data_IF_302542190014
#
_entry.id   IF_302542190014
#
_cell.length_a   1.000
_cell.length_b   1.000
_cell.length_c   1.000
_cell.angle_alpha   90.00
_cell.angle_beta   90.00
_cell.angle_gamma   90.00
#
_symmetry.space_group_name_H-M   'P 1'
#
loop_
_entity.id
_entity.type
_entity.pdbx_description
1 polymer ?
#
# COMPACT_ATOMS: atom_id res chain seq x y z
N UNK A 1 136.35 98.62 -2.98
CA UNK A 1 135.32 98.60 -2.49
C UNK A 1 133.98 98.57 -3.25
N UNK A 2 133.91 98.59 -4.78
CA UNK A 2 132.82 98.57 -5.86
C UNK A 2 132.54 96.52 -6.03
N UNK A 3 133.99 96.13 -5.72
CA UNK A 3 133.48 94.50 -6.74
C UNK A 3 132.53 93.57 -4.80
N UNK A 4 133.14 93.81 -4.13
CA UNK A 4 131.74 93.53 -2.97
C UNK A 4 129.93 93.56 -2.76
N UNK A 5 130.01 94.50 -3.46
CA UNK A 5 128.28 95.26 -3.79
C UNK A 5 127.79 94.48 -4.68
N UNK A 6 128.80 94.24 -6.21
CA UNK A 6 127.46 93.65 -7.26
C UNK A 6 127.65 91.96 -6.81
N UNK A 7 128.66 91.23 -6.57
CA UNK A 7 128.55 90.32 -6.04
C UNK A 7 127.31 89.91 -4.73
N UNK A 8 127.24 90.82 -3.65
CA UNK A 8 126.37 91.09 -3.12
C UNK A 8 125.05 91.10 -3.69
N UNK A 9 124.61 91.74 -4.86
CA UNK A 9 123.56 92.04 -5.48
C UNK A 9 122.74 90.51 -6.11
N UNK A 10 124.19 90.29 -6.38
CA UNK A 10 124.11 88.69 -7.68
C UNK A 10 123.65 87.97 -6.59
N UNK A 11 124.45 87.71 -5.74
CA UNK A 11 123.98 86.73 -4.46
C UNK A 11 122.47 86.72 -3.64
N UNK A 12 121.91 88.14 -3.43
CA UNK A 12 120.67 88.03 -3.55
C UNK A 12 119.54 87.59 -4.53
N UNK A 13 120.04 87.85 -5.57
CA UNK A 13 119.19 87.36 -6.60
C UNK A 13 118.97 85.67 -6.56
N UNK A 14 120.47 85.38 -6.44
CA UNK A 14 120.43 83.67 -6.45
C UNK A 14 119.57 83.32 -5.77
N UNK A 15 119.84 83.85 -4.23
CA UNK A 15 118.96 83.83 -3.03
C UNK A 15 117.58 83.92 -3.30
N UNK A 16 117.25 84.82 -4.22
CA UNK A 16 115.71 84.91 -4.43
C UNK A 16 115.32 83.76 -5.63
N UNK A 17 116.20 83.75 -6.28
CA UNK A 17 115.38 82.68 -7.41
C UNK A 17 115.41 81.21 -6.75
N UNK A 18 116.07 80.88 -5.61
CA UNK A 18 116.50 79.58 -5.21
C UNK A 18 115.51 79.50 -4.47
N UNK A 19 114.88 80.09 -3.31
CA UNK A 19 113.41 80.48 -2.68
C UNK A 19 112.27 80.54 -3.69
N UNK A 20 112.29 81.06 -4.67
CA UNK A 20 111.28 80.55 -5.62
C UNK A 20 111.27 79.31 -6.31
N UNK A 21 112.25 78.62 -6.51
CA UNK A 21 112.63 77.18 -7.02
C UNK A 21 112.30 76.48 -6.35
N UNK A 22 112.24 76.56 -4.68
CA UNK A 22 112.12 75.77 -3.78
C UNK A 22 110.69 75.83 -3.31
N UNK A 23 110.24 77.13 -3.25
CA UNK A 23 108.69 77.35 -3.26
C UNK A 23 107.62 76.84 -4.20
N UNK A 24 108.21 76.73 -5.81
CA UNK A 24 107.71 75.98 -6.68
C UNK A 24 107.78 74.67 -6.45
N UNK A 25 108.69 74.29 -6.23
CA UNK A 25 109.19 72.89 -5.65
C UNK A 25 108.15 72.16 -4.72
N UNK A 26 108.13 72.96 -3.99
CA UNK A 26 107.07 72.49 -2.67
C UNK A 26 105.37 72.78 -3.06
N UNK A 27 105.46 73.37 -3.68
CA UNK A 27 103.84 73.56 -4.61
C UNK A 27 103.55 72.58 -5.64
N UNK A 28 104.44 71.87 -6.18
CA UNK A 28 104.12 70.76 -7.01
C UNK A 28 104.20 69.79 -6.48
N UNK A 29 105.38 69.72 -5.31
CA UNK A 29 105.01 67.94 -4.51
C UNK A 29 103.69 67.82 -3.46
N UNK A 30 102.51 69.35 -3.47
CA UNK A 30 101.81 69.48 -2.36
C UNK A 30 100.62 69.03 -3.89
N UNK A 31 100.90 69.82 -5.00
CA UNK A 31 99.77 69.29 -6.19
C UNK A 31 99.59 68.46 -6.58
N UNK A 32 100.58 67.34 -6.40
CA UNK A 32 101.06 65.88 -6.37
C UNK A 32 100.15 64.81 -5.61
N UNK A 33 100.74 65.57 -4.25
CA UNK A 33 100.24 65.15 -3.17
C UNK A 33 98.29 65.10 -3.35
N UNK A 34 98.09 66.07 -3.72
CA UNK A 34 96.43 66.26 -3.72
C UNK A 34 95.93 65.26 -5.22
N UNK A 35 96.42 65.81 -6.39
CA UNK A 35 96.23 64.94 -7.52
C UNK A 35 96.32 63.37 -7.25
N UNK A 36 96.79 62.77 -6.35
CA UNK A 36 96.84 61.14 -6.10
C UNK A 36 95.70 61.12 -5.19
N UNK A 37 95.90 62.08 -4.02
CA UNK A 37 94.65 61.38 -3.29
C UNK A 37 92.85 61.65 -4.09
N UNK A 38 92.76 62.89 -4.87
CA UNK A 38 91.69 62.99 -5.76
C UNK A 38 91.73 62.02 -6.65
N UNK A 39 92.55 60.91 -7.77
CA UNK A 39 92.65 60.16 -8.05
C UNK A 39 92.13 58.89 -7.17
N UNK A 40 92.49 58.40 -6.00
CA UNK A 40 92.36 57.68 -5.48
C UNK A 40 90.67 57.57 -4.85
N UNK A 41 90.04 58.48 -4.72
CA UNK A 41 89.06 59.19 -3.94
C UNK A 41 88.16 58.77 -5.16
N UNK A 42 88.10 59.34 -6.44
CA UNK A 42 87.69 59.10 -8.03
C UNK A 42 87.59 57.58 -8.21
N UNK A 43 88.74 56.75 -8.24
CA UNK A 43 88.84 54.89 -7.98
C UNK A 43 87.94 54.77 -6.88
N UNK A 44 87.91 55.07 -5.87
CA UNK A 44 86.84 54.37 -4.85
C UNK A 44 85.78 54.81 -4.84
N UNK A 45 85.10 55.46 -5.71
CA UNK A 45 83.66 56.15 -6.19
C UNK A 45 83.43 55.43 -7.45
N UNK A 46 84.39 55.43 -8.52
CA UNK A 46 83.97 54.59 -9.32
C UNK A 46 83.56 53.01 -9.35
N UNK A 47 84.34 52.63 -8.12
CA UNK A 47 84.13 51.11 -7.34
C UNK A 47 82.91 50.99 -6.73
N UNK A 48 82.40 52.12 -6.24
CA UNK A 48 81.62 51.53 -5.69
C UNK A 48 80.13 51.92 -6.78
N UNK A 49 80.21 52.97 -7.67
CA UNK A 49 79.30 52.86 -8.67
C UNK A 49 79.05 51.50 -9.38
N UNK A 50 80.05 50.77 -9.68
CA UNK A 50 80.10 49.75 -10.68
C UNK A 50 79.34 48.71 -9.78
N UNK A 51 79.65 48.61 -8.28
CA UNK A 51 78.87 47.57 -7.91
C UNK A 51 77.03 48.34 -6.71
N UNK A 52 77.43 48.86 -7.25
CA UNK A 52 75.89 49.51 -6.80
C UNK A 52 74.52 49.54 -7.92
N UNK A 53 75.87 49.82 -9.07
CA UNK A 53 74.78 49.21 -10.57
C UNK A 53 74.83 47.61 -11.04
N UNK A 54 75.73 46.67 -10.23
CA UNK A 54 75.08 45.60 -10.64
C UNK A 54 74.48 44.89 -9.43
N UNK A 55 74.28 46.18 -8.22
CA UNK A 55 73.52 45.24 -7.20
C UNK A 55 71.69 45.86 -8.04
N UNK A 56 71.99 46.33 -8.55
CA UNK A 56 70.60 47.11 -9.31
C UNK A 56 70.00 46.50 -9.77
N UNK A 57 71.08 45.85 -11.13
CA UNK A 57 70.51 44.82 -11.77
C UNK A 57 70.25 43.61 -11.49
N UNK A 58 70.62 43.22 -10.48
CA UNK A 58 70.07 41.92 -9.44
C UNK A 58 68.82 42.11 -8.83
N UNK A 59 69.11 43.31 -8.44
CA UNK A 59 67.41 43.36 -7.80
C UNK A 59 66.22 43.72 -8.53
N UNK A 60 66.65 44.44 -9.83
CA UNK A 60 65.84 44.16 -11.19
C UNK A 60 65.13 43.11 -11.82
N UNK A 61 66.02 42.22 -11.77
CA UNK A 61 66.05 40.52 -11.87
C UNK A 61 65.34 39.61 -10.70
N UNK A 62 65.70 39.80 -9.87
CA UNK A 62 64.49 39.19 -8.92
C UNK A 62 63.13 39.73 -8.74
N UNK A 63 62.89 41.42 -8.98
CA UNK A 63 61.71 41.36 -9.15
C UNK A 63 61.08 41.63 -10.33
N UNK A 64 61.77 41.32 -11.19
CA UNK A 64 60.96 40.57 -12.74
C UNK A 64 60.59 39.17 -12.55
N UNK A 65 61.59 38.27 -11.48
CA UNK A 65 60.93 37.03 -11.52
C UNK A 65 60.13 36.90 -10.66
N UNK A 66 59.89 37.74 -9.61
CA UNK A 66 58.46 37.87 -8.33
C UNK A 66 57.17 38.54 -9.33
N UNK A 67 57.23 39.40 -10.00
CA UNK A 67 56.36 39.56 -10.90
C UNK A 67 55.83 38.58 -11.93
N UNK A 68 56.25 37.66 -12.80
CA UNK A 68 56.05 36.19 -13.26
C UNK A 68 55.44 35.48 -12.31
N UNK A 69 55.89 35.35 -11.28
CA UNK A 69 55.15 34.17 -10.41
C UNK A 69 54.24 34.44 -9.62
N UNK A 70 54.10 35.95 -9.26
CA UNK A 70 52.91 36.72 -9.04
C UNK A 70 51.80 36.62 -10.18
N UNK A 71 51.83 36.85 -11.30
CA UNK A 71 50.88 36.91 -12.65
C UNK A 71 50.71 35.04 -12.25
N UNK A 72 51.26 34.64 -12.72
CA UNK A 72 51.15 33.08 -12.67
C UNK A 72 50.04 32.61 -11.42
N UNK A 73 50.16 33.12 -9.95
CA UNK A 73 49.57 33.13 -8.82
C UNK A 73 47.90 33.87 -8.60
N UNK A 74 48.17 34.89 -9.46
CA UNK A 74 46.74 35.43 -9.62
C UNK A 74 46.24 34.81 -10.74
N UNK A 75 46.54 34.53 -11.82
CA UNK A 75 45.96 32.92 -12.79
C UNK A 75 45.72 32.25 -12.07
N UNK A 76 46.19 31.07 -11.35
CA UNK A 76 45.55 30.28 -10.82
C UNK A 76 44.37 30.85 -9.25
N UNK A 77 44.18 31.83 -9.00
CA UNK A 77 43.31 31.97 -7.65
C UNK A 77 42.08 32.24 -8.66
N UNK A 78 42.38 33.25 -10.05
CA UNK A 78 41.46 33.46 -10.75
C UNK A 78 40.12 32.16 -11.17
N UNK A 79 40.90 31.12 -11.52
CA UNK A 79 40.64 29.67 -12.19
C UNK A 79 39.76 28.86 -10.92
N UNK A 80 40.30 29.06 -9.76
CA UNK A 80 39.98 28.22 -8.86
C UNK A 80 38.93 28.83 -7.85
N UNK A 81 38.68 30.53 -8.06
CA UNK A 81 37.72 30.99 -8.23
C UNK A 81 36.36 30.86 -8.73
N UNK A 82 36.60 30.74 -9.84
CA UNK A 82 35.85 30.16 -11.17
C UNK A 82 34.98 29.11 -10.98
N UNK A 83 35.99 28.08 -10.58
CA UNK A 83 35.70 26.76 -9.95
C UNK A 83 34.67 26.73 -8.66
N UNK A 84 35.27 27.34 -8.06
CA UNK A 84 34.08 27.38 -6.08
C UNK A 84 33.02 27.56 -6.99
N UNK A 85 32.43 29.40 -7.72
CA UNK A 85 31.69 29.23 -7.98
C UNK A 85 30.79 28.52 -8.45
N UNK A 86 31.47 27.82 -9.28
CA UNK A 86 30.52 26.83 -10.61
C UNK A 86 30.60 25.71 -9.30
N UNK A 87 31.19 25.08 -8.35
CA UNK A 87 30.70 24.41 -7.40
C UNK A 87 29.50 24.31 -6.32
N UNK A 88 29.40 25.62 -5.99
CA UNK A 88 28.50 26.28 -5.72
C UNK A 88 27.27 26.08 -5.82
N UNK A 89 27.09 26.21 -7.21
CA UNK A 89 25.97 26.25 -7.87
C UNK A 89 25.37 25.17 -8.27
N UNK A 90 26.06 23.68 -8.56
CA UNK A 90 26.52 22.83 -8.60
C UNK A 90 25.45 22.16 -7.06
N UNK A 91 25.86 22.52 -5.88
CA UNK A 91 25.63 22.36 -4.65
C UNK A 91 23.64 22.77 -4.58
N UNK A 92 23.64 24.10 -5.12
CA UNK A 92 22.53 24.93 -4.44
C UNK A 92 21.36 23.79 -5.58
N UNK A 93 21.88 23.35 -6.70
CA UNK A 93 20.94 22.65 -7.42
C UNK A 93 20.67 21.11 -7.04
N UNK A 94 21.48 20.58 -6.32
CA UNK A 94 21.38 19.32 -5.62
C UNK A 94 20.63 19.51 -4.78
N UNK A 95 20.75 20.43 -3.69
CA UNK A 95 19.82 20.74 -2.72
C UNK A 95 18.48 21.14 -3.10
N UNK A 96 18.14 21.95 -3.92
CA UNK A 96 16.91 21.97 -4.24
C UNK A 96 15.95 20.84 -4.83
N UNK A 97 16.64 20.04 -5.28
CA UNK A 97 16.89 18.29 -5.93
C UNK A 97 16.29 18.13 -4.53
N UNK A 98 17.10 17.27 -3.60
CA UNK A 98 17.02 17.24 -2.36
C UNK A 98 15.80 17.41 -1.78
N UNK A 99 15.17 18.54 -1.32
CA UNK A 99 14.35 19.36 -0.82
C UNK A 99 13.02 19.00 -1.53
N UNK A 100 12.71 18.79 -3.01
CA UNK A 100 11.50 18.17 -4.01
C UNK A 100 11.41 16.35 -3.66
N UNK A 101 12.35 16.28 -3.75
CA UNK A 101 12.37 14.34 -3.69
C UNK A 101 11.65 14.07 -2.10
N UNK A 102 12.45 15.06 -0.44
CA UNK A 102 11.97 14.88 0.47
C UNK A 102 10.41 15.02 0.22
N UNK A 103 9.54 16.23 0.00
CA UNK A 103 8.74 16.92 0.10
C UNK A 103 7.70 15.74 -0.53
N UNK A 104 7.98 14.96 -1.69
CA UNK A 104 7.50 14.12 -2.98
C UNK A 104 7.58 12.66 -1.89
N UNK A 105 8.54 12.01 -0.84
CA UNK A 105 8.70 10.61 0.07
C UNK A 105 7.58 11.03 1.25
N UNK A 106 7.62 12.30 1.71
CA UNK A 106 6.58 12.49 2.92
C UNK A 106 4.71 12.35 1.86
N UNK A 107 5.02 12.82 0.82
CA UNK A 107 3.24 12.61 -0.06
C UNK A 107 2.86 11.43 -0.15
N UNK A 108 3.89 10.55 -0.47
CA UNK A 108 3.80 9.23 -1.16
C UNK A 108 4.20 8.34 0.22
N UNK A 109 4.39 8.53 2.00
CA UNK A 109 4.01 8.32 2.66
C UNK A 109 2.71 8.12 3.38
N UNK A 110 2.13 9.68 3.26
CA UNK A 110 0.82 9.76 3.54
C UNK A 110 -0.41 8.63 2.72
N UNK A 111 0.28 8.53 1.21
CA UNK A 111 -0.68 7.73 0.22
C UNK A 111 -0.56 6.13 0.77
N UNK A 112 0.73 6.00 1.02
CA UNK A 112 0.75 4.64 1.45
C UNK A 112 0.36 4.22 2.78
N UNK A 113 0.00 4.76 4.05
CA UNK A 113 -0.87 4.85 5.02
C UNK A 113 -1.77 4.99 4.91
N UNK A 114 -2.76 5.69 3.88
CA UNK A 114 -3.88 5.63 3.51
C UNK A 114 -4.25 4.58 2.69
N UNK A 115 -3.60 4.17 2.06
CA UNK A 115 -3.39 2.50 0.92
C UNK A 115 -4.20 1.49 2.06
N UNK A 116 -3.16 1.20 2.97
CA UNK A 116 -2.82 0.61 4.09
C UNK A 116 -4.16 0.31 5.16
N UNK A 117 -4.75 1.55 5.19
CA UNK A 117 -5.76 1.74 5.59
C UNK A 117 -7.22 0.88 5.01
N UNK A 118 -7.16 1.31 4.01
CA UNK A 118 -8.35 1.16 3.16
C UNK A 118 -8.37 -0.44 2.96
N UNK A 119 -7.21 -0.82 2.83
CA UNK A 119 -7.15 -2.62 2.58
C UNK A 119 -7.29 -3.31 3.64
N UNK A 120 -7.31 -2.34 4.99
CA UNK A 120 -7.48 -3.29 6.01
C UNK A 120 -8.58 -2.78 6.55
N UNK A 121 -9.26 -2.17 6.55
CA UNK A 121 -11.21 -2.11 6.02
C UNK A 121 -11.90 -3.17 5.28
N UNK A 122 -11.16 -3.09 3.97
CA UNK A 122 -11.55 -4.33 3.15
C UNK A 122 -11.57 -5.31 4.24
N UNK A 123 -10.20 -5.74 4.34
CA UNK A 123 -10.20 -7.13 4.98
C UNK A 123 -10.91 -7.12 5.93
N UNK A 124 -11.37 -6.23 7.13
CA UNK A 124 -12.63 -6.25 7.96
C UNK A 124 -14.08 -6.71 7.82
N UNK A 125 -14.10 -5.95 6.52
CA UNK A 125 -15.49 -6.59 6.38
C UNK A 125 -15.83 -7.58 5.53
N UNK A 126 -14.60 -7.82 4.45
CA UNK A 126 -14.53 -9.58 3.96
C UNK A 126 -14.71 -10.57 5.13
N UNK A 127 -13.80 -10.58 6.12
CA UNK A 127 -14.14 -11.05 7.50
C UNK A 127 -15.73 -11.00 7.62
N UNK A 128 -16.35 -9.91 8.21
CA UNK A 128 -17.83 -9.85 8.40
C UNK A 128 -18.87 -10.40 7.34
N UNK A 129 -18.68 -10.19 6.46
CA UNK A 129 -19.08 -11.02 5.26
C UNK A 129 -19.27 -12.55 5.64
N UNK A 130 -18.18 -12.87 5.58
CA UNK A 130 -17.30 -14.52 5.45
C UNK A 130 -17.91 -15.26 6.64
N UNK A 131 -18.46 -14.91 7.89
CA UNK A 131 -18.77 -15.16 8.89
C UNK A 131 -19.98 -14.92 8.95
N UNK A 132 -21.22 -13.89 8.63
CA UNK A 132 -22.28 -14.21 8.14
C UNK A 132 -22.56 -15.37 7.48
N UNK A 133 -21.96 -15.92 6.07
CA UNK A 133 -21.96 -16.41 5.03
C UNK A 133 -22.14 -17.80 5.99
N UNK A 134 -21.44 -18.35 7.04
CA UNK A 134 -21.31 -19.04 7.09
C UNK A 134 -22.55 -19.93 7.90
N UNK A 135 -23.16 -18.58 9.12
CA UNK A 135 -23.97 -18.58 9.71
C UNK A 135 -25.34 -19.05 8.83
N UNK A 136 -25.39 -18.26 7.84
CA UNK A 136 -26.94 -18.66 6.67
C UNK A 136 -26.62 -19.93 6.13
N UNK A 137 -25.16 -20.57 5.95
CA UNK A 137 -25.23 -21.59 5.15
C UNK A 137 -25.86 -22.74 6.06
N UNK A 138 -25.49 -22.55 7.24
CA UNK A 138 -25.90 -23.75 8.60
C UNK A 138 -27.30 -23.74 8.73
N UNK A 139 -27.94 -22.29 8.48
CA UNK A 139 -29.28 -22.30 8.49
C UNK A 139 -30.03 -22.43 7.54
N UNK A 140 -29.51 -22.56 6.57
CA UNK A 140 -30.17 -23.23 5.20
C UNK A 140 -30.29 -24.59 5.15
N UNK A 141 -29.14 -25.07 5.60
CA UNK A 141 -29.14 -26.83 5.98
C UNK A 141 -29.95 -27.01 7.05
N UNK A 142 -30.17 -26.35 7.99
CA UNK A 142 -31.13 -26.48 8.72
C UNK A 142 -32.53 -26.55 8.57
N UNK A 143 -32.40 -25.65 7.55
CA UNK A 143 -34.07 -25.76 6.94
C UNK A 143 -34.58 -26.83 5.56
N UNK A 144 -33.28 -27.08 4.75
CA UNK A 144 -33.46 -28.28 4.04
C UNK A 144 -33.78 -29.39 4.92
N UNK A 145 -32.97 -29.99 6.04
CA UNK A 145 -33.24 -31.22 6.94
C UNK A 145 -34.59 -31.02 6.98
N UNK A 146 -35.50 -29.69 8.01
CA UNK A 146 -36.41 -30.11 7.92
C UNK A 146 -37.59 -29.90 7.11
N UNK A 147 -37.31 -29.64 5.94
CA UNK A 147 -38.13 -29.81 4.38
C UNK A 147 -38.15 -31.11 4.11
N UNK A 148 -37.08 -31.87 3.96
CA UNK A 148 -37.34 -32.79 3.45
C UNK A 148 -37.90 -34.18 4.66
N UNK A 149 -37.73 -33.90 5.80
CA UNK A 149 -38.46 -34.65 6.67
C UNK A 149 -39.95 -34.26 6.87
N UNK A 150 -40.33 -33.41 6.43
CA UNK A 150 -41.55 -32.61 6.15
C UNK A 150 -42.25 -33.56 4.84
N UNK A 151 -41.68 -33.32 3.77
CA UNK A 151 -41.79 -33.91 2.46
C UNK A 151 -42.29 -35.79 2.69
N UNK A 152 -40.99 -36.20 3.66
CA UNK A 152 -41.38 -37.78 3.72
C UNK A 152 -42.57 -38.00 4.78
N UNK A 153 -43.06 -37.21 5.29
CA UNK A 153 -44.18 -37.23 6.30
C UNK A 153 -45.41 -37.08 5.51
N UNK A 154 -45.66 -36.19 4.94
CA UNK A 154 -46.64 -35.85 3.50
C UNK A 154 -46.44 -37.06 2.67
N UNK A 155 -45.58 -37.65 2.17
CA UNK A 155 -45.73 -38.88 1.29
C UNK A 155 -45.83 -40.29 1.68
N UNK A 156 -46.26 -40.54 3.45
CA UNK A 156 -46.29 -41.78 3.77
C UNK A 156 -47.72 -41.13 4.29
N UNK A 157 -48.31 -40.02 4.73
CA UNK A 157 -49.74 -39.60 4.80
C UNK A 157 -50.49 -39.41 3.07
N UNK A 158 -50.05 -39.38 2.17
CA UNK A 158 -50.24 -39.98 1.09
C UNK A 158 -50.67 -41.49 0.65
N UNK A 159 -49.79 -42.15 0.91
CA UNK A 159 -50.08 -43.46 0.71
C UNK A 159 -50.96 -43.92 1.69
N UNK A 160 -51.30 -43.64 3.01
CA UNK A 160 -51.88 -43.97 4.04
C UNK A 160 -53.69 -43.78 3.97
N UNK A 161 -53.46 -42.58 3.02
CA UNK A 161 -54.89 -42.06 2.31
C UNK A 161 -55.02 -43.25 1.49
N UNK A 162 -54.58 -43.35 0.47
CA UNK A 162 -54.39 -44.28 -0.97
C UNK A 162 -54.87 -45.57 -0.24
N UNK A 163 -54.45 -46.23 0.59
CA UNK A 163 -54.78 -47.45 1.34
C UNK A 163 -56.00 -47.21 2.11
N UNK A 164 -56.41 -46.27 3.01
CA UNK A 164 -57.94 -45.99 3.06
C UNK A 164 -58.90 -45.85 1.95
N UNK A 165 -58.62 -45.15 0.95
CA UNK A 165 -59.53 -45.06 -0.10
C UNK A 165 -59.86 -46.69 -0.77
N UNK A 166 -58.89 -47.06 -0.91
CA UNK A 166 -58.86 -48.61 -1.44
C UNK A 166 -60.09 -49.54 -0.21
N UNK A 167 -59.53 -49.62 1.17
CA UNK A 167 -60.13 -50.01 1.81
C UNK A 167 -61.72 -49.87 2.15
N UNK A 168 -61.92 -48.16 1.76
CA UNK A 168 -63.19 -47.90 1.68
C UNK A 168 -64.40 -47.99 0.46
N UNK A 169 -63.53 -48.45 -0.38
CA UNK A 169 -64.13 -49.17 -1.61
C UNK A 169 -64.49 -50.54 -1.40
N UNK A 170 -63.77 -51.11 -0.90
CA UNK A 170 -63.96 -52.70 -0.69
C UNK A 170 -65.02 -52.68 0.56
N UNK A 171 -64.96 -52.28 1.83
CA UNK A 171 -65.81 -52.00 2.31
C UNK A 171 -67.19 -51.47 1.93
N UNK A 172 -67.14 -49.91 1.57
CA UNK A 172 -68.75 -50.02 0.45
C UNK A 172 -69.37 -51.29 -0.43
N UNK A 173 -68.64 -51.85 -1.50
CA UNK A 173 -69.07 -53.28 -2.01
C UNK A 173 -69.12 -53.85 -0.87
N UNK A 174 -68.78 -54.02 -0.21
CA UNK A 174 -69.39 -55.44 1.14
C UNK A 174 -70.55 -55.26 1.54
N UNK A 175 -71.02 -54.31 1.81
CA UNK A 175 -72.13 -53.40 2.44
C UNK A 175 -73.34 -53.58 1.36
N UNK A 176 -72.99 -52.99 0.34
CA UNK A 176 -74.15 -52.93 -0.80
C UNK A 176 -74.66 -54.44 -1.17
N UNK A 177 -73.64 -55.65 -0.80
CA UNK A 177 -73.65 -57.34 -0.97
C UNK A 177 -74.93 -57.32 0.12
N UNK A 178 -74.10 -56.79 1.31
CA UNK A 178 -74.85 -57.10 2.80
C UNK A 178 -76.46 -56.64 2.35
N UNK A 179 -76.34 -55.67 2.21
CA UNK A 179 -77.90 -54.67 2.27
C UNK A 179 -78.62 -55.66 1.22
N UNK A 180 -78.14 -56.53 -0.25
CA UNK A 180 -78.88 -56.61 -1.11
C UNK A 180 -79.65 -58.27 -0.84
N UNK A 181 -78.89 -58.98 0.05
CA UNK A 181 -78.73 -60.13 0.94
C UNK A 181 -79.81 -60.19 1.75
N UNK A 182 -79.91 -58.61 2.42
CA UNK A 182 -81.25 -58.99 3.67
C UNK A 182 -82.14 -57.99 2.96
N UNK A 183 -82.33 -57.42 1.93
CA UNK A 183 -83.63 -57.07 0.95
C UNK A 183 -84.46 -58.62 1.06
N UNK A 184 -83.12 -59.66 0.62
CA UNK A 184 -83.81 -61.20 -0.48
C UNK A 184 -83.94 -61.56 0.95
N UNK A 185 -83.30 -61.83 2.34
CA UNK A 185 -84.29 -62.71 3.22
C UNK A 185 -85.19 -62.10 3.59
N UNK A 186 -85.51 -60.80 3.70
CA UNK A 186 -86.68 -59.95 3.99
C UNK A 186 -87.74 -60.47 3.01
N UNK A 187 -87.65 -60.30 1.63
CA UNK A 187 -88.62 -60.66 1.05
C UNK A 187 -88.89 -62.14 1.22
N UNK A 188 -88.30 -63.15 1.30
CA UNK A 188 -87.96 -64.39 1.24
C UNK A 188 -89.44 -64.68 3.21
N UNK A 189 -88.77 -63.80 4.12
CA UNK A 189 -89.53 -64.07 5.04
C UNK A 189 -91.18 -63.34 5.30
N UNK A 190 -91.45 -62.44 4.77
CA UNK A 190 -92.82 -62.33 4.18
C UNK A 190 -93.46 -63.04 3.41
N UNK A 191 -92.67 -63.61 2.51
CA UNK A 191 -93.54 -64.95 1.51
C UNK A 191 -93.35 -65.64 2.41
N UNK A 192 -93.15 -66.50 3.00
CA UNK A 192 -93.17 -67.15 3.92
C UNK A 192 -94.07 -66.83 5.20
N UNK A 193 -94.42 -65.94 5.65
CA UNK A 193 -95.08 -65.14 6.85
C UNK A 193 -96.79 -65.24 6.02
N UNK A 194 -96.94 -64.68 4.78
CA UNK A 194 -98.01 -65.04 4.18
C UNK A 194 -98.60 -66.12 3.92
N UNK A 195 -97.21 -67.44 3.64
CA UNK A 195 -97.78 -68.35 3.33
C UNK A 195 -98.52 -69.49 4.59
N UNK A 196 -98.02 -69.00 5.75
CA UNK A 196 -98.14 -69.23 7.11
C UNK A 196 -99.74 -68.57 7.25
N UNK A 197 -99.58 -67.18 7.11
CA UNK A 197 -100.91 -66.96 7.51
C UNK A 197 -102.34 -67.37 6.35
N UNK A 198 -101.85 -68.23 5.54
CA UNK A 198 -102.45 -68.39 3.93
C UNK A 198 -103.08 -70.28 5.14
N UNK A 199 -102.20 -70.49 5.09
CA UNK A 199 -102.08 -71.67 6.22
C UNK A 199 -103.21 -72.02 7.00
N UNK A 200 -103.04 -71.25 7.81
CA UNK A 200 -103.87 -70.66 9.05
C UNK A 200 -105.00 -70.65 8.91
N UNK A 201 -105.53 -69.85 7.98
CA UNK A 201 -106.89 -69.54 7.34
C UNK A 201 -107.56 -70.61 7.06
N UNK A 202 -107.03 -71.29 5.83
CA UNK A 202 -107.33 -72.77 5.86
C UNK A 202 -107.65 -74.02 6.94
N UNK A 203 -106.80 -74.10 7.72
CA UNK A 203 -107.04 -74.80 8.81
C UNK A 203 -108.02 -74.54 10.10
N UNK A 204 -108.25 -72.86 9.92
CA UNK A 204 -109.51 -72.52 10.70
C UNK A 204 -110.74 -73.34 9.72
N UNK A 205 -110.93 -72.80 8.54
CA UNK A 205 -111.94 -73.23 7.78
C UNK A 205 -112.45 -74.90 8.03
N UNK A 206 -110.86 -75.27 7.87
CA UNK A 206 -111.49 -76.88 8.11
C UNK A 206 -111.94 -77.33 9.43
N UNK A 207 -111.40 -76.83 10.48
CA UNK A 207 -111.99 -77.02 11.83
C UNK A 207 -113.54 -76.51 11.73
N UNK A 208 -113.49 -75.44 11.25
CA UNK A 208 -115.13 -75.11 11.49
C UNK A 208 -115.97 -75.94 10.61
N UNK A 209 -115.83 -76.68 9.18
CA UNK A 209 -116.30 -77.92 8.65
C UNK A 209 -116.71 -78.98 9.74
N UNK A 210 -115.46 -78.98 10.44
CA UNK A 210 -115.12 -80.76 11.07
C UNK A 210 -116.70 -80.20 12.36
N UNK A 211 -116.08 -79.00 12.79
CA UNK A 211 -117.57 -78.65 13.95
C UNK A 211 -118.68 -78.74 13.07
N UNK A 212 -118.90 -78.28 12.08
CA UNK A 212 -120.08 -78.48 11.67
C UNK A 212 -120.98 -79.51 11.44
N UNK A 213 -120.16 -80.80 10.61
CA UNK A 213 -120.05 -81.99 10.71
C UNK A 213 -120.40 -82.92 12.15
N UNK A 214 -119.69 -82.19 13.01
CA UNK A 214 -119.54 -82.76 14.13
C UNK A 214 -121.37 -82.34 14.80
N UNK A 215 -121.64 -81.65 14.81
CA UNK A 215 -122.99 -80.76 15.07
C UNK A 215 -123.91 -81.23 14.02
N UNK A 216 -124.01 -81.45 12.85
CA UNK A 216 -124.97 -82.39 12.18
C UNK A 216 -125.17 -83.95 12.88
N UNK A 217 -123.84 -84.59 12.94
CA UNK A 217 -124.18 -85.76 13.23
C UNK A 217 -124.37 -85.83 14.89
N UNK A 218 -124.16 -84.84 15.74
CA UNK A 218 -124.73 -85.12 16.85
C UNK A 218 -126.83 -85.35 16.95
N UNK A 219 -126.84 -84.15 16.32
CA UNK A 219 -128.28 -83.49 15.27
C UNK A 219 -128.95 -84.88 15.19
N UNK A 220 -128.08 -85.48 14.02
CA UNK A 220 -128.85 -86.54 12.96
C UNK A 220 -128.70 -87.63 14.37
N UNK A 221 -128.05 -87.73 15.33
CA UNK A 221 -128.11 -89.19 16.15
C UNK A 221 -129.26 -88.40 17.74
N UNK A 222 -129.65 -87.32 17.66
CA UNK A 222 -130.73 -86.70 18.40
C UNK A 222 -132.07 -86.85 18.06
N UNK A 223 -132.02 -86.98 16.63
CA UNK A 223 -133.07 -87.05 15.86
C UNK A 223 -133.41 -88.90 15.73
N UNK A 224 -132.38 -89.60 15.72
CA UNK A 224 -132.39 -91.17 15.73
C UNK A 224 -132.73 -91.20 17.54
N UNK A 225 -132.41 -90.79 18.28
CA UNK A 225 -132.84 -91.33 19.60
C UNK A 225 -134.55 -90.50 20.20
N UNK A 226 -134.93 -89.76 19.53
CA UNK A 226 -136.26 -89.19 19.56
C UNK A 226 -137.24 -89.58 18.91
N UNK A 227 -137.02 -90.86 18.20
CA UNK A 227 -137.90 -91.55 17.19
C UNK A 227 -138.08 -93.08 18.16
#
# INVERSE_FOLDING_TARGET
MAGLTSLEAVKRKIKSLQEQADSAEERTEKLQRELALERKAREAAEGEVASLNRRIQLVEEELDRAQERLATALQKLEEAEKAADESERGMKVVESRAMKDEEKMELQEIQLKEAKHIAEEADRKYEEVARKLVIVEGELERTEERAELSEGRVRRLEEELRVLDQTFKALKASEMKAETRAEFAERSVAKLEKTIDDLEEKLSHAKEENLDMHQMLDQTLMELNNM
#
